data_IF_669026380252
#
_entry.id   IF_669026380252
#
_cell.length_a   1.000
_cell.length_b   1.000
_cell.length_c   1.000
_cell.angle_alpha   90.00
_cell.angle_beta   90.00
_cell.angle_gamma   90.00
#
_symmetry.space_group_name_H-M   'P 1'
#
loop_
_entity.id
_entity.type
_entity.pdbx_description
1 polymer ?
#
# COMPACT_ATOMS: atom_id res chain seq x y z
N UNK A 1 -12.76 -32.26 -25.77
CA UNK A 1 -12.09 -32.55 -24.47
C UNK A 1 -13.25 -31.69 -23.49
N UNK A 2 -13.74 -32.30 -22.09
CA UNK A 2 -14.57 -31.31 -21.52
C UNK A 2 -13.69 -30.75 -20.71
N UNK A 3 -13.94 -29.58 -20.40
CA UNK A 3 -13.15 -28.49 -19.38
C UNK A 3 -13.27 -28.65 -17.66
N UNK A 4 -12.51 -28.68 -17.08
CA UNK A 4 -12.68 -29.20 -15.96
C UNK A 4 -13.41 -28.02 -15.59
N UNK A 5 -14.63 -28.16 -14.59
CA UNK A 5 -15.44 -27.50 -14.04
C UNK A 5 -15.32 -27.44 -12.42
N UNK A 6 -14.71 -26.17 -11.64
CA UNK A 6 -14.19 -25.52 -10.48
C UNK A 6 -15.18 -25.14 -9.71
N UNK A 7 -15.66 -25.11 -8.56
CA UNK A 7 -16.64 -24.39 -7.95
C UNK A 7 -16.00 -23.88 -6.67
N UNK A 8 -16.33 -22.32 -6.37
CA UNK A 8 -15.83 -21.76 -4.78
C UNK A 8 -17.27 -20.92 -4.48
N UNK A 9 -17.21 -20.78 -3.25
CA UNK A 9 -17.78 -19.91 -2.54
C UNK A 9 -17.80 -18.79 -2.94
N UNK A 10 -18.46 -17.79 -3.30
CA UNK A 10 -18.44 -16.33 -3.50
C UNK A 10 -17.28 -15.61 -2.09
N UNK A 11 -18.18 -16.26 -0.88
CA UNK A 11 -17.42 -15.81 0.24
C UNK A 11 -15.97 -16.15 0.65
N UNK A 12 -15.31 -17.15 -0.09
CA UNK A 12 -14.54 -17.87 0.27
C UNK A 12 -13.33 -16.95 -1.05
N UNK A 13 -13.75 -16.17 -1.58
CA UNK A 13 -12.70 -15.25 -3.38
C UNK A 13 -12.45 -14.39 -2.35
N UNK A 14 -11.33 -14.00 -1.78
CA UNK A 14 -10.00 -12.60 -1.72
C UNK A 14 -10.54 -11.95 -2.55
N UNK A 15 -11.37 -10.88 -2.10
CA UNK A 15 -11.35 -9.19 -2.95
C UNK A 15 -10.08 -8.66 -3.56
N UNK A 16 -8.80 -9.20 -2.54
CA UNK A 16 -7.75 -8.56 -3.25
C UNK A 16 -7.21 -9.68 -4.42
N UNK A 17 -7.46 -10.49 -4.48
CA UNK A 17 -7.04 -11.49 -5.54
C UNK A 17 -8.05 -10.83 -6.83
N UNK A 18 -9.24 -10.80 -6.50
CA UNK A 18 -10.27 -10.64 -7.61
C UNK A 18 -10.24 -9.62 -8.10
N UNK A 19 -8.82 -8.24 -7.70
CA UNK A 19 -8.91 -6.98 -8.13
C UNK A 19 -7.62 -7.28 -9.28
N UNK A 20 -6.73 -8.14 -9.06
CA UNK A 20 -6.11 -8.74 -10.39
C UNK A 20 -6.58 -9.42 -11.47
N UNK A 21 -7.98 -10.12 -11.18
CA UNK A 21 -9.09 -10.94 -12.09
C UNK A 21 -8.47 -12.32 -11.70
N UNK A 22 -7.17 -12.49 -10.41
CA UNK A 22 -7.24 -14.24 -9.98
C UNK A 22 -7.79 -14.26 -9.06
N UNK A 23 -7.87 -15.99 -9.38
CA UNK A 23 -8.62 -16.48 -7.95
C UNK A 23 -8.62 -17.66 -7.79
N UNK A 24 -8.20 -17.89 -6.54
CA UNK A 24 -7.46 -19.48 -5.63
C UNK A 24 -8.59 -20.41 -5.11
N UNK A 25 -8.48 -21.25 -6.38
CA UNK A 25 -9.56 -22.68 -5.37
C UNK A 25 -8.81 -23.68 -4.72
N UNK A 26 -8.82 -23.30 -3.36
CA UNK A 26 -8.20 -24.51 -2.26
C UNK A 26 -8.64 -25.70 -2.87
N UNK A 27 -8.04 -27.34 -2.59
CA UNK A 27 -8.05 -28.46 -2.43
C UNK A 27 -7.96 -28.93 -3.81
N UNK A 28 -7.92 -28.30 -5.02
CA UNK A 28 -8.18 -29.00 -6.18
C UNK A 28 -6.35 -28.86 -6.76
N UNK A 29 -6.79 -29.92 -7.77
CA UNK A 29 -5.18 -29.92 -8.45
C UNK A 29 -5.26 -30.04 -9.90
N UNK A 30 -4.90 -28.84 -10.37
CA UNK A 30 -4.65 -28.79 -12.25
C UNK A 30 -3.26 -28.60 -12.57
N UNK A 31 -3.12 -29.27 -13.91
CA UNK A 31 -1.80 -28.57 -14.38
C UNK A 31 -1.85 -27.61 -14.51
N UNK A 32 -0.28 -26.54 -14.74
CA UNK A 32 -0.35 -24.89 -14.98
C UNK A 32 -0.75 -25.25 -16.27
N UNK A 33 -1.02 -23.58 -16.97
CA UNK A 33 -1.98 -23.80 -18.05
C UNK A 33 -3.41 -24.51 -18.32
N UNK A 34 -3.91 -24.92 -17.85
CA UNK A 34 -4.80 -25.88 -17.95
C UNK A 34 -6.16 -25.00 -17.94
N UNK A 35 -7.07 -24.95 -18.99
CA UNK A 35 -8.21 -24.09 -19.29
C UNK A 35 -9.43 -25.09 -18.51
N UNK A 36 -9.62 -24.00 -17.73
CA UNK A 36 -11.56 -24.98 -16.72
C UNK A 36 -12.07 -23.71 -16.81
N UNK A 37 -13.49 -24.22 -16.27
CA UNK A 37 -14.69 -23.09 -15.85
C UNK A 37 -14.92 -23.14 -14.57
N UNK A 38 -14.45 -21.85 -14.30
CA UNK A 38 -15.04 -21.27 -12.54
C UNK A 38 -16.41 -21.14 -12.46
N UNK A 39 -16.68 -21.62 -11.22
CA UNK A 39 -18.26 -21.07 -11.25
C UNK A 39 -18.09 -20.80 -9.70
N UNK A 40 -18.76 -19.68 -9.15
CA UNK A 40 -19.23 -18.88 -8.06
C UNK A 40 -20.38 -19.02 -7.25
N UNK A 41 -20.27 -19.65 -6.67
CA UNK A 41 -21.23 -20.33 -5.42
C UNK A 41 -21.63 -19.28 -4.07
N UNK A 42 -23.42 -18.66 -4.30
CA UNK A 42 -23.72 -17.81 -3.43
C UNK A 42 -23.64 -18.19 -1.95
N UNK A 43 -23.85 -19.54 -1.87
CA UNK A 43 -23.77 -20.07 -0.27
C UNK A 43 -23.38 -21.45 -0.95
N UNK A 44 -23.31 -22.51 0.01
CA UNK A 44 -23.03 -24.18 0.04
C UNK A 44 -24.62 -24.28 -0.30
N UNK A 45 -25.99 -23.79 -0.45
CA UNK A 45 -26.74 -24.39 -0.93
C UNK A 45 -26.97 -24.57 -2.92
N UNK A 46 -25.94 -24.17 -3.36
CA UNK A 46 -25.45 -24.29 -4.47
C UNK A 46 -26.19 -23.80 -5.42
N UNK A 47 -26.11 -22.29 -5.41
CA UNK A 47 -26.56 -21.43 -5.85
C UNK A 47 -25.59 -20.33 -7.00
N UNK A 48 -25.36 -21.10 -8.22
CA UNK A 48 -24.16 -20.74 -9.16
C UNK A 48 -24.94 -19.12 -9.59
N UNK A 49 -23.71 -18.27 -9.00
CA UNK A 49 -24.54 -16.35 -9.44
C UNK A 49 -23.47 -16.39 -11.14
N UNK A 50 -22.07 -16.80 -11.30
CA UNK A 50 -21.54 -16.53 -12.13
C UNK A 50 -20.55 -18.06 -12.71
N UNK A 51 -20.95 -18.29 -14.02
CA UNK A 51 -20.18 -19.10 -14.78
C UNK A 51 -18.82 -18.79 -15.73
N UNK A 52 -17.28 -18.68 -15.81
CA UNK A 52 -16.76 -17.83 -16.16
C UNK A 52 -15.42 -18.69 -16.93
N UNK A 53 -14.93 -18.82 -18.20
CA UNK A 53 -13.87 -19.36 -18.43
C UNK A 53 -11.84 -18.55 -17.94
N UNK A 54 -11.33 -19.88 -17.20
CA UNK A 54 -10.14 -20.03 -16.53
C UNK A 54 -8.92 -20.23 -16.72
N UNK A 55 -7.98 -19.80 -16.49
CA UNK A 55 -6.69 -20.35 -17.17
C UNK A 55 -5.69 -20.62 -15.73
N UNK A 56 -5.15 -21.80 -15.44
CA UNK A 56 -4.66 -21.84 -14.29
C UNK A 56 -2.82 -21.49 -14.64
N UNK A 57 -3.04 -20.28 -13.54
CA UNK A 57 -1.82 -19.72 -13.38
C UNK A 57 -0.93 -19.58 -11.87
N UNK A 58 -1.09 -21.15 -11.34
CA UNK A 58 -0.23 -21.42 -10.62
C UNK A 58 -1.07 -22.65 -9.70
N UNK A 59 -0.27 -23.72 -9.99
CA UNK A 59 -0.74 -25.11 -9.31
C UNK A 59 0.14 -24.80 -8.32
N UNK A 60 -0.50 -25.40 -6.86
CA UNK A 60 0.56 -25.74 -5.61
C UNK A 60 -0.54 -26.76 -4.74
N UNK A 61 0.28 -27.43 -4.07
CA UNK A 61 -0.36 -28.46 -3.11
C UNK A 61 -1.84 -28.21 -2.40
N UNK A 62 -1.62 -26.93 -2.23
CA UNK A 62 -3.16 -26.00 -1.42
C UNK A 62 -4.13 -25.84 -2.35
N UNK A 63 -4.25 -26.17 -3.26
CA UNK A 63 -5.13 -25.55 -4.61
C UNK A 63 -4.18 -25.06 -5.48
N UNK A 64 -5.13 -24.38 -6.56
CA UNK A 64 -4.56 -23.70 -8.08
C UNK A 64 -4.98 -21.98 -7.88
N UNK A 65 -4.24 -21.73 -8.35
CA UNK A 65 -4.91 -19.85 -8.76
C UNK A 65 -5.00 -20.18 -10.71
N UNK A 66 -6.34 -19.16 -10.66
CA UNK A 66 -6.92 -18.99 -11.61
C UNK A 66 -6.55 -17.64 -12.32
N UNK A 67 -6.54 -17.30 -13.57
CA UNK A 67 -7.00 -16.14 -14.19
C UNK A 67 -7.96 -16.21 -14.92
N UNK A 68 -8.73 -15.19 -14.88
CA UNK A 68 -9.94 -15.24 -15.62
C UNK A 68 -9.61 -14.73 -17.40
N UNK A 69 -10.43 -15.34 -18.37
CA UNK A 69 -9.68 -14.98 -19.80
C UNK A 69 -10.52 -14.11 -20.58
N UNK A 70 -11.42 -13.51 -20.06
CA UNK A 70 -12.12 -12.33 -20.68
C UNK A 70 -12.16 -10.91 -19.46
N UNK A 71 -12.25 -10.01 -20.26
CA UNK A 71 -12.19 -8.59 -19.40
C UNK A 71 -13.57 -8.67 -19.20
N UNK A 72 -14.59 -9.18 -19.88
CA UNK A 72 -15.93 -9.24 -19.56
C UNK A 72 -16.27 -9.62 -18.01
N UNK A 73 -15.79 -10.92 -17.94
CA UNK A 73 -15.53 -11.90 -16.86
C UNK A 73 -15.29 -11.65 -15.39
N UNK A 74 -14.10 -10.54 -15.93
CA UNK A 74 -13.28 -10.07 -14.70
C UNK A 74 -14.11 -8.86 -13.84
N UNK A 75 -14.93 -8.50 -14.84
CA UNK A 75 -15.47 -7.15 -14.60
C UNK A 75 -17.09 -7.93 -13.90
N UNK A 76 -17.58 -8.83 -14.47
CA UNK A 76 -18.43 -9.93 -13.54
C UNK A 76 -18.11 -10.38 -12.26
N UNK A 77 -17.06 -10.41 -12.50
CA UNK A 77 -16.33 -11.28 -10.83
C UNK A 77 -16.74 -10.30 -9.74
N UNK A 78 -16.13 -9.08 -9.96
CA UNK A 78 -16.28 -7.41 -9.15
C UNK A 78 -17.46 -7.48 -9.17
N UNK A 79 -17.99 -7.38 -9.81
CA UNK A 79 -19.65 -6.68 -9.57
C UNK A 79 -20.05 -7.70 -8.85
N UNK A 80 -20.03 -9.41 -8.80
CA UNK A 80 -20.63 -10.23 -7.75
C UNK A 80 -19.91 -9.98 -6.35
N UNK A 81 -18.77 -9.57 -6.19
CA UNK A 81 -17.80 -9.75 -4.70
C UNK A 81 -18.58 -8.25 -4.49
N UNK A 82 -18.71 -6.91 -4.95
CA UNK A 82 -19.03 -5.69 -4.30
C UNK A 82 -20.64 -5.86 -4.23
N UNK A 83 -21.61 -6.20 -4.83
CA UNK A 83 -22.88 -6.94 -4.55
C UNK A 83 -23.21 -7.41 -3.06
N UNK A 84 -22.19 -8.50 -3.39
CA UNK A 84 -22.45 -9.13 -1.56
C UNK A 84 -21.76 -8.35 -0.59
N UNK A 85 -20.96 -7.31 -1.03
CA UNK A 85 -20.34 -7.14 -0.01
C UNK A 85 -21.43 -5.49 0.91
N UNK A 86 -22.31 -5.08 0.19
CA UNK A 86 -23.60 -4.21 0.19
C UNK A 86 -24.87 -4.74 1.46
N UNK A 87 -24.62 -5.69 1.43
CA UNK A 87 -25.19 -6.45 2.98
C UNK A 87 -25.67 -5.93 3.90
N UNK A 88 -24.69 -5.37 4.57
CA UNK A 88 -24.11 -4.59 5.68
C UNK A 88 -23.58 -3.46 5.58
N UNK A 89 -24.38 -2.29 5.41
CA UNK A 89 -23.80 -1.32 6.16
C UNK A 89 -24.98 0.22 5.64
N UNK A 90 -25.78 0.54 5.84
CA UNK A 90 -26.73 1.76 5.87
C UNK A 90 -25.81 2.89 5.62
N UNK A 91 -25.92 4.13 5.05
CA UNK A 91 -26.35 5.54 4.70
C UNK A 91 -24.67 5.99 4.35
N UNK A 92 -24.08 6.33 3.72
CA UNK A 92 -23.34 7.69 3.53
C UNK A 92 -22.95 7.95 1.78
N UNK A 93 -24.08 8.21 1.57
CA UNK A 93 -24.23 8.53 -0.07
C UNK A 93 -23.22 10.11 0.19
N UNK A 94 -22.60 10.30 -0.49
CA UNK A 94 -22.15 11.31 -1.33
C UNK A 94 -20.76 11.07 -2.49
N UNK A 95 -21.92 11.25 -3.67
CA UNK A 95 -21.07 10.68 -4.88
C UNK A 95 -21.43 12.27 -5.03
N UNK A 96 -19.63 12.90 -5.05
CA UNK A 96 -19.43 14.08 -6.32
C UNK A 96 -18.62 13.21 -7.63
N UNK A 97 -19.08 12.91 -8.09
CA UNK A 97 -18.74 12.96 -9.65
C UNK A 97 -18.21 14.65 -10.22
N UNK A 98 -17.39 15.15 -10.58
CA UNK A 98 -16.76 15.97 -11.79
C UNK A 98 -16.07 15.50 -12.27
N UNK A 99 -17.02 14.84 -13.61
CA UNK A 99 -16.06 14.82 -14.76
C UNK A 99 -15.45 15.86 -15.31
N UNK A 100 -14.43 16.35 -15.80
CA UNK A 100 -14.26 17.27 -16.26
C UNK A 100 -13.05 16.55 -17.16
N UNK A 101 -12.82 16.33 -18.42
CA UNK A 101 -12.77 16.10 -19.52
C UNK A 101 -11.84 17.45 -19.83
N UNK A 102 -10.67 17.07 -20.15
CA UNK A 102 -9.89 18.20 -20.89
C UNK A 102 -9.14 17.57 -21.45
N UNK A 103 -8.85 17.18 -23.11
CA UNK A 103 -8.27 16.78 -23.75
C UNK A 103 -6.86 18.18 -23.95
N UNK A 104 -5.90 18.22 -24.03
CA UNK A 104 -4.51 18.74 -24.86
C UNK A 104 -3.29 17.99 -25.00
N UNK A 105 -3.58 17.66 -25.91
CA UNK A 105 -1.96 17.16 -26.51
C UNK A 105 -0.83 17.90 -26.37
N UNK A 106 0.66 17.33 -26.81
CA UNK A 106 1.49 17.10 -27.42
C UNK A 106 2.87 17.35 -26.46
N UNK A 107 3.46 16.06 -26.63
CA UNK A 107 5.32 16.18 -26.96
C UNK A 107 6.25 15.91 -25.98
N UNK A 108 6.95 15.28 -26.49
CA UNK A 108 8.38 15.01 -26.16
C UNK A 108 8.59 14.54 -24.91
N UNK A 109 9.59 13.33 -25.09
CA UNK A 109 10.60 12.26 -24.84
C UNK A 109 11.61 13.12 -23.70
N UNK A 110 11.61 12.23 -22.73
CA UNK A 110 12.53 11.58 -22.03
C UNK A 110 12.84 10.80 -21.39
N UNK A 111 12.77 9.30 -21.75
CA UNK A 111 13.41 8.44 -21.20
C UNK A 111 15.10 8.88 -20.53
N UNK A 112 15.38 8.44 -18.94
CA UNK A 112 16.59 7.49 -18.23
C UNK A 112 16.47 8.37 -17.19
N UNK A 113 17.27 7.11 -16.41
CA UNK A 113 17.36 7.02 -15.17
C UNK A 113 16.36 7.70 -13.53
N UNK A 114 16.00 6.49 -12.83
CA UNK A 114 16.44 5.28 -12.23
C UNK A 114 17.17 5.68 -10.88
N UNK A 115 16.30 5.03 -9.91
CA UNK A 115 16.90 4.66 -8.34
C UNK A 115 15.43 3.58 -8.18
N UNK A 116 15.85 2.55 -8.82
CA UNK A 116 15.46 1.00 -7.91
C UNK A 116 15.32 1.28 -6.35
N UNK A 117 14.76 1.29 -5.08
CA UNK A 117 14.95 0.67 -4.00
C UNK A 117 13.47 0.46 -3.40
N UNK A 118 12.53 -0.37 -4.14
CA UNK A 118 11.52 -1.56 -3.82
C UNK A 118 12.64 -2.59 -3.46
N UNK A 119 13.07 -3.00 -2.51
CA UNK A 119 13.17 -4.51 -2.14
C UNK A 119 12.15 -4.84 -1.92
N UNK A 120 11.94 -5.47 -3.07
CA UNK A 120 10.13 -6.21 -2.95
C UNK A 120 11.28 -7.88 -2.64
N UNK A 121 11.78 -8.33 -1.35
CA UNK A 121 12.37 -9.38 -0.79
C UNK A 121 11.16 -9.79 -0.66
N UNK A 122 10.47 -10.56 -1.58
CA UNK A 122 8.99 -11.84 -1.48
C UNK A 122 10.03 -12.66 -0.73
N UNK A 123 11.18 -13.05 -0.04
CA UNK A 123 11.54 -14.06 1.06
C UNK A 123 10.03 -14.36 1.55
N UNK A 124 8.99 -15.53 1.31
CA UNK A 124 7.87 -16.02 1.89
C UNK A 124 8.52 -17.28 3.04
N UNK A 125 9.85 -16.64 3.75
CA UNK A 125 9.99 -17.68 4.78
C UNK A 125 8.89 -17.86 5.39
N UNK A 126 8.93 -19.48 6.05
CA UNK A 126 7.50 -19.71 6.52
C UNK A 126 7.82 -18.88 8.08
N UNK A 127 9.05 -18.25 8.58
CA UNK A 127 9.06 -17.40 9.56
C UNK A 127 8.24 -16.07 10.09
N UNK A 128 8.62 -15.37 8.55
CA UNK A 128 7.69 -14.17 8.21
C UNK A 128 6.26 -14.05 8.11
N UNK A 129 6.12 -15.46 7.67
CA UNK A 129 4.19 -16.11 7.70
C UNK A 129 3.71 -16.44 8.77
N UNK A 130 4.25 -16.69 9.44
CA UNK A 130 3.72 -16.96 10.70
C UNK A 130 3.72 -16.10 11.59
N UNK A 131 4.55 -15.10 11.79
CA UNK A 131 5.08 -13.49 12.18
C UNK A 131 3.64 -13.24 11.89
N UNK A 132 3.26 -12.82 10.25
CA UNK A 132 2.58 -11.73 10.04
C UNK A 132 1.10 -12.44 10.61
N UNK A 133 0.89 -13.81 10.33
CA UNK A 133 -0.39 -14.51 11.18
C UNK A 133 -0.78 -13.89 12.31
N UNK A 134 0.50 -14.27 13.54
CA UNK A 134 0.67 -13.90 14.68
C UNK A 134 0.14 -12.38 14.83
N UNK A 135 0.97 -11.59 14.22
CA UNK A 135 0.39 -10.00 14.27
C UNK A 135 -1.10 -9.46 14.41
N UNK A 136 -1.60 -10.31 13.14
CA UNK A 136 -3.25 -9.78 12.58
C UNK A 136 -4.03 -10.03 13.71
N UNK A 137 -3.95 -11.03 14.56
CA UNK A 137 -4.54 -11.29 15.89
C UNK A 137 -4.65 -11.05 16.89
N UNK A 138 -3.59 -9.72 17.10
CA UNK A 138 -3.36 -8.75 18.20
C UNK A 138 -4.53 -8.05 18.66
N UNK A 139 -4.59 -7.91 19.77
CA UNK A 139 -5.39 -6.88 20.70
C UNK A 139 -5.03 -4.96 20.24
N UNK A 140 -5.86 -4.52 20.32
CA UNK A 140 -5.44 -3.01 20.43
C UNK A 140 -4.33 -3.01 21.36
N UNK A 141 -3.95 -3.43 22.62
CA UNK A 141 -3.37 -3.06 23.74
C UNK A 141 -1.91 -3.79 23.77
N UNK A 142 -2.29 -5.26 22.71
CA UNK A 142 -1.28 -5.54 22.13
C UNK A 142 -0.46 -5.79 21.14
N UNK A 143 -1.14 -4.90 20.28
CA UNK A 143 -0.63 -3.84 19.14
C UNK A 143 0.55 -3.15 19.72
N UNK A 144 0.02 -2.34 20.81
CA UNK A 144 0.84 -0.66 21.39
C UNK A 144 1.93 -1.14 22.38
N UNK A 145 1.72 -2.84 22.75
CA UNK A 145 2.81 -3.16 23.20
C UNK A 145 3.85 -3.55 22.16
N UNK A 146 4.02 -4.55 21.32
CA UNK A 146 4.44 -4.83 20.19
C UNK A 146 4.99 -3.36 19.40
N UNK A 147 4.47 -2.45 19.84
CA UNK A 147 5.10 -1.21 19.35
C UNK A 147 6.22 -0.98 20.09
N UNK A 148 5.79 -0.44 21.17
CA UNK A 148 7.05 -0.17 22.30
C UNK A 148 8.14 -1.48 22.50
N UNK A 149 7.80 -2.09 22.54
CA UNK A 149 8.95 -3.31 23.03
C UNK A 149 9.77 -4.28 22.19
N UNK A 150 8.98 -4.68 20.95
CA UNK A 150 8.70 -5.50 19.96
C UNK A 150 9.97 -5.65 19.22
N UNK A 151 10.60 -6.55 18.30
CA UNK A 151 11.62 -6.36 17.96
C UNK A 151 11.42 -5.67 16.53
N UNK A 152 12.60 -5.60 15.82
CA UNK A 152 12.86 -4.49 14.25
C UNK A 152 12.03 -5.48 13.71
N UNK A 153 11.73 -6.67 13.31
CA UNK A 153 10.76 -7.15 12.56
C UNK A 153 9.41 -6.95 12.46
N UNK A 154 9.20 -7.86 13.91
CA UNK A 154 7.86 -7.39 14.10
C UNK A 154 7.25 -6.02 14.19
N UNK A 155 8.45 -4.94 14.86
CA UNK A 155 7.99 -3.60 14.44
C UNK A 155 7.29 -3.62 12.83
N UNK A 156 8.13 -3.47 12.11
CA UNK A 156 8.21 -3.34 10.46
C UNK A 156 6.74 -3.99 10.15
N UNK A 157 6.53 -5.26 10.40
CA UNK A 157 5.29 -5.92 10.13
C UNK A 157 4.31 -5.46 10.57
N UNK A 158 4.05 -5.31 12.08
CA UNK A 158 2.99 -4.23 12.86
C UNK A 158 2.85 -3.18 11.86
N UNK A 159 3.62 -2.27 11.79
CA UNK A 159 3.46 -0.68 10.82
C UNK A 159 2.82 -0.95 9.36
N UNK A 160 3.18 -2.18 8.77
CA UNK A 160 2.66 -2.59 7.20
C UNK A 160 0.56 -3.06 7.99
N UNK A 161 1.02 -3.72 8.51
CA UNK A 161 -0.77 -4.13 9.08
C UNK A 161 -1.51 -3.17 9.65
N UNK A 162 -1.22 -2.57 10.17
CA UNK A 162 -1.85 -1.45 11.29
C UNK A 162 -1.53 0.33 10.60
N UNK A 163 -0.61 0.33 10.30
CA UNK A 163 -0.44 2.02 10.12
C UNK A 163 -0.91 2.72 10.77
N UNK A 164 -1.53 4.05 10.67
CA UNK A 164 -2.13 5.24 11.49
C UNK A 164 -2.24 4.32 12.80
N UNK A 165 -3.05 2.98 13.44
CA UNK A 165 -3.22 2.94 14.76
C UNK A 165 -2.02 2.78 15.71
N UNK A 166 -0.71 2.33 15.04
CA UNK A 166 0.91 2.28 15.56
C UNK A 166 1.43 3.51 15.83
N UNK A 167 1.55 4.19 14.77
CA UNK A 167 2.52 4.80 14.54
C UNK A 167 2.91 5.39 15.72
N UNK A 168 2.13 6.27 16.36
CA UNK A 168 2.22 7.06 17.88
C UNK A 168 2.91 6.12 18.98
N UNK A 169 2.49 5.02 18.46
CA UNK A 169 3.63 3.86 19.72
C UNK A 169 5.01 4.12 19.68
N UNK A 170 4.99 3.41 18.00
CA UNK A 170 6.16 3.52 17.30
C UNK A 170 7.28 4.59 17.48
N UNK A 171 6.61 5.61 17.06
CA UNK A 171 7.40 6.98 16.98
C UNK A 171 7.63 7.17 18.87
N UNK A 172 7.25 6.50 19.75
CA UNK A 172 7.58 6.63 21.02
C UNK A 172 8.54 6.15 21.19
N UNK A 173 8.91 4.59 21.21
CA UNK A 173 9.85 3.57 20.99
C UNK A 173 11.18 3.94 21.25
N UNK A 174 12.28 3.57 22.12
CA UNK A 174 13.45 4.37 22.46
C UNK A 174 14.42 3.43 21.36
N UNK A 175 14.09 2.47 21.20
CA UNK A 175 14.70 1.82 20.09
C UNK A 175 14.41 1.84 18.54
N UNK A 176 13.56 2.71 17.91
CA UNK A 176 12.89 3.16 16.85
C UNK A 176 13.96 3.45 16.04
N UNK A 177 14.24 2.91 14.82
CA UNK A 177 15.39 3.61 14.13
C UNK A 177 15.18 4.55 13.18
N UNK A 178 16.07 5.29 12.41
CA UNK A 178 15.71 6.05 11.50
C UNK A 178 15.19 5.77 9.88
N UNK A 179 15.61 4.67 9.96
CA UNK A 179 14.56 4.30 8.25
C UNK A 179 12.94 4.20 8.73
N UNK A 180 12.60 3.48 9.91
CA UNK A 180 11.45 3.40 10.47
C UNK A 180 10.64 4.66 10.62
N UNK A 181 11.37 6.03 11.36
CA UNK A 181 10.97 7.03 11.08
C UNK A 181 11.19 7.84 10.01
N UNK A 182 11.44 7.50 8.67
CA UNK A 182 11.70 8.02 7.26
C UNK A 182 10.58 7.21 6.97
N UNK A 183 10.41 6.26 6.95
CA UNK A 183 9.36 6.17 6.13
C UNK A 183 7.73 6.14 6.93
N UNK A 184 7.55 6.03 8.09
CA UNK A 184 6.13 6.47 9.02
C UNK A 184 6.22 8.33 8.72
N UNK A 185 7.32 8.85 8.19
CA UNK A 185 6.98 10.84 7.88
C UNK A 185 7.05 11.15 6.49
N UNK A 186 7.27 9.82 5.61
CA UNK A 186 7.12 9.69 4.30
C UNK A 186 5.38 9.62 3.95
N UNK A 187 4.75 8.68 4.72
CA UNK A 187 3.26 8.55 4.39
C UNK A 187 2.38 9.61 3.97
N UNK A 188 2.13 9.53 3.38
CA UNK A 188 0.51 11.11 3.34
C UNK A 188 -0.71 11.01 4.24
N UNK A 189 -0.40 10.13 4.68
CA UNK A 189 -1.50 9.73 5.95
C UNK A 189 -1.22 10.14 7.00
N UNK A 190 0.09 10.11 7.62
CA UNK A 190 0.47 10.51 8.66
C UNK A 190 -0.37 11.81 9.37
N UNK A 191 -1.02 11.81 10.56
CA UNK A 191 -1.74 12.71 11.37
C UNK A 191 -0.66 14.41 11.55
N UNK A 192 -0.94 15.34 11.03
CA UNK A 192 -0.22 16.15 11.35
C UNK A 192 0.48 15.91 12.95
N UNK A 193 0.06 16.51 14.27
CA UNK A 193 0.38 16.30 15.33
C UNK A 193 1.46 15.14 15.35
N UNK A 194 1.48 14.21 14.55
CA UNK A 194 2.71 12.92 14.62
C UNK A 194 3.89 13.52 13.64
N UNK A 195 3.68 14.84 12.66
CA UNK A 195 4.89 14.99 11.61
C UNK A 195 5.31 16.09 12.76
N UNK A 196 4.83 16.73 13.83
CA UNK A 196 5.24 17.91 14.36
C UNK A 196 6.24 17.31 15.61
N UNK A 197 5.81 15.85 16.39
CA UNK A 197 6.59 14.99 17.05
C UNK A 197 7.84 15.10 16.50
N UNK A 198 8.02 14.92 15.00
CA UNK A 198 9.06 14.19 14.62
C UNK A 198 10.12 15.27 13.64
N UNK A 199 9.08 16.46 13.55
CA UNK A 199 9.98 18.06 12.90
C UNK A 199 10.74 18.05 14.36
N UNK A 200 10.05 18.04 15.66
CA UNK A 200 11.00 18.92 17.21
C UNK A 200 11.62 17.85 17.30
N UNK A 201 12.41 16.50 16.94
CA UNK A 201 13.21 16.26 17.62
C UNK A 201 14.54 16.66 16.33
N UNK A 202 15.30 16.79 16.87
CA UNK A 202 16.32 17.42 16.29
C UNK A 202 17.58 16.11 16.52
N UNK A 203 17.15 15.35 16.78
CA UNK A 203 18.17 13.92 16.46
C UNK A 203 17.44 13.42 15.32
N UNK A 204 16.59 13.77 14.75
CA UNK A 204 16.03 12.71 13.82
C UNK A 204 16.11 13.87 12.67
N UNK A 205 16.19 15.60 12.55
CA UNK A 205 16.12 16.22 11.93
C UNK A 205 17.69 16.12 11.34
N UNK A 206 18.84 15.59 12.49
CA UNK A 206 20.16 15.10 11.71
C UNK A 206 19.92 14.53 10.46
N UNK A 207 19.20 13.34 10.37
CA UNK A 207 19.58 12.18 9.95
C UNK A 207 18.56 12.64 8.45
N UNK A 208 19.69 12.78 7.16
CA UNK A 208 19.11 12.88 5.52
C UNK A 208 18.03 12.39 5.44
N UNK A 209 17.93 11.23 5.53
CA UNK A 209 16.53 10.08 5.25
C UNK A 209 15.43 10.61 5.58
N UNK A 210 15.53 11.18 7.26
CA UNK A 210 14.18 11.58 7.65
C UNK A 210 13.79 12.94 7.78
N UNK A 211 15.02 13.91 6.69
CA UNK A 211 14.68 15.23 6.35
C UNK A 211 13.55 15.11 4.95
N UNK A 212 14.63 14.20 3.82
CA UNK A 212 14.03 14.05 2.42
C UNK A 212 12.19 13.04 2.52
N UNK A 213 12.33 12.46 3.65
CA UNK A 213 11.23 11.83 4.14
C UNK A 213 9.69 13.17 4.32
N UNK A 214 10.38 13.46 5.27
CA UNK A 214 9.41 14.89 5.66
C UNK A 214 9.31 15.92 4.33
N UNK A 215 10.36 16.41 3.75
CA UNK A 215 9.98 17.63 2.78
C UNK A 215 9.35 16.42 1.31
N UNK A 216 9.14 15.63 1.38
CA UNK A 216 8.42 14.68 0.57
C UNK A 216 6.67 14.34 0.46
N UNK A 217 6.99 15.05 2.00
CA UNK A 217 5.06 14.83 2.77
C UNK A 217 4.09 15.54 2.71
N UNK A 218 3.07 15.61 1.40
CA UNK A 218 2.19 16.97 1.08
C UNK A 218 1.58 17.56 2.53
N UNK A 219 1.65 17.01 3.76
CA UNK A 219 0.66 17.03 4.70
C UNK A 219 1.95 18.17 6.04
N UNK A 220 2.97 18.03 5.62
CA UNK A 220 3.54 19.00 6.42
C UNK A 220 3.16 20.28 6.19
N UNK A 221 3.42 20.90 7.66
CA UNK A 221 2.95 22.28 7.76
C UNK A 221 3.73 23.05 6.90
N UNK A 222 3.52 24.37 6.40
CA UNK A 222 4.44 25.66 5.92
C UNK A 222 5.47 25.94 6.68
N UNK A 223 5.10 25.95 8.18
CA UNK A 223 5.74 26.54 9.20
C UNK A 223 6.55 25.75 9.08
N UNK A 224 7.04 24.60 8.93
CA UNK A 224 8.26 23.25 9.70
C UNK A 224 9.22 23.24 8.53
N UNK A 225 8.35 23.57 7.15
CA UNK A 225 9.36 23.90 5.67
C UNK A 225 10.88 24.31 5.70
N UNK A 226 10.62 25.52 6.74
CA UNK A 226 11.85 26.71 6.54
C UNK A 226 13.08 26.06 7.47
N UNK A 227 12.74 25.31 8.87
CA UNK A 227 13.23 24.93 9.80
C UNK A 227 14.04 23.56 9.42
N UNK A 228 13.65 22.73 8.47
CA UNK A 228 13.94 21.34 8.33
C UNK A 228 15.41 21.88 6.65
N UNK A 229 14.75 22.58 6.13
CA UNK A 229 15.39 23.21 5.25
C UNK A 229 16.70 24.03 5.28
N UNK A 230 17.03 24.73 6.24
CA UNK A 230 17.98 24.95 7.21
C UNK A 230 18.87 24.17 7.64
N UNK A 231 18.16 22.58 7.86
CA UNK A 231 19.34 21.66 8.07
C UNK A 231 19.70 20.61 6.97
N UNK A 232 19.45 21.19 6.03
CA UNK A 232 20.14 20.57 4.58
C UNK A 232 21.44 21.27 4.38
N UNK A 233 22.05 20.73 4.03
CA UNK A 233 23.95 20.49 3.19
C UNK A 233 23.31 21.86 1.99
N UNK A 234 24.07 22.74 2.13
CA UNK A 234 24.15 23.80 1.02
C UNK A 234 24.12 22.88 -0.63
N UNK A 235 24.32 22.02 -0.62
CA UNK A 235 24.52 20.76 -1.27
C UNK A 235 23.27 20.35 -2.42
N UNK A 236 22.64 19.83 -1.47
CA UNK A 236 21.04 19.31 -0.84
C UNK A 236 19.92 20.38 -1.19
N UNK A 237 20.51 21.36 -0.78
CA UNK A 237 19.21 22.90 -0.84
C UNK A 237 19.00 23.05 -2.40
N UNK A 238 20.69 22.97 -2.72
CA UNK A 238 20.22 23.34 -4.36
C UNK A 238 19.34 22.19 -5.51
N UNK A 239 19.89 21.21 -4.86
CA UNK A 239 18.50 20.51 -5.90
C UNK A 239 17.46 20.03 -5.33
N UNK A 240 16.78 20.80 -3.94
CA UNK A 240 15.11 20.72 -3.42
C UNK A 240 14.46 21.31 -4.62
N UNK A 241 14.90 22.40 -5.28
CA UNK A 241 14.14 23.34 -6.41
C UNK A 241 13.49 22.52 -7.59
N UNK A 242 14.54 21.82 -7.94
CA UNK A 242 14.73 21.25 -9.31
C UNK A 242 13.39 19.18 -8.84
N UNK A 243 14.00 19.14 -7.36
CA UNK A 243 13.34 17.58 -7.60
C UNK A 243 11.60 17.67 -7.25
N UNK A 244 11.03 16.87 -8.55
CA UNK A 244 9.06 16.73 -8.94
C UNK A 244 8.60 16.14 -7.21
N UNK A 245 9.62 15.09 -6.64
CA UNK A 245 9.00 14.09 -5.47
C UNK A 245 8.85 15.32 -4.86
N UNK A 246 9.20 16.71 -4.55
CA UNK A 246 8.39 17.89 -3.53
C UNK A 246 7.77 18.49 -4.06
N UNK A 247 6.48 18.88 -2.64
CA UNK A 247 5.50 19.39 -3.09
C UNK A 247 5.88 21.41 -3.49
N UNK A 248 5.01 21.77 -4.20
CA UNK A 248 5.72 23.17 -4.75
C UNK A 248 5.71 24.08 -3.67
N UNK A 249 5.52 23.73 -2.60
CA UNK A 249 5.39 25.05 -1.14
C UNK A 249 6.92 24.65 -0.37
N UNK A 250 7.31 23.32 -1.14
CA UNK A 250 9.08 23.22 -0.59
C UNK A 250 10.23 23.63 -1.31
N UNK A 251 9.51 23.78 -2.99
CA UNK A 251 10.55 24.22 -3.70
C UNK A 251 10.21 25.00 -3.44
N UNK A 252 9.40 26.42 -3.52
CA UNK A 252 9.06 27.62 -3.07
C UNK A 252 10.33 28.02 -2.07
N UNK A 253 9.96 27.60 -1.06
CA UNK A 253 10.37 27.60 0.32
C UNK A 253 12.25 27.84 -0.19
N UNK A 254 12.56 27.06 -0.64
CA UNK A 254 14.18 26.38 -0.94
C UNK A 254 14.41 27.51 -2.44
N UNK A 255 14.23 27.80 -2.88
CA UNK A 255 14.55 28.83 -3.99
C UNK A 255 14.21 30.11 -3.31
N UNK A 256 13.55 30.46 -2.43
CA UNK A 256 13.49 31.45 -1.20
C UNK A 256 14.75 31.58 -0.50
N UNK A 257 15.23 30.37 0.30
CA UNK A 257 16.27 30.44 1.09
C UNK A 257 17.62 30.50 0.40
N UNK A 258 17.39 30.06 -0.92
CA UNK A 258 19.06 30.34 -2.02
C UNK A 258 19.07 31.64 -2.35
N UNK A 259 18.26 32.59 -2.49
CA UNK A 259 18.13 33.53 -3.10
C UNK A 259 17.80 34.96 -1.95
N UNK A 260 17.74 34.30 -0.84
CA UNK A 260 18.00 35.35 0.54
C UNK A 260 19.41 35.23 1.36
N UNK A 261 20.31 34.08 1.10
CA UNK A 261 21.32 33.52 1.87
C UNK A 261 22.90 34.26 1.43
N UNK A 262 22.48 35.70 0.66
CA UNK A 262 23.55 36.60 0.64
C UNK A 262 23.53 37.46 1.53
#
# INVERSE_FOLDING_TARGET
MSRPRLTILLAAVSPRDARGGGVFVPGVELAFDAECTLALLESEAGRVLLEVPARVVMSTPAGVGLTLLGEEDRVALRGALDSNSNSDSDSNSNSNSNSNSNSNSDSDSNSDSGDDDDDDDDDASPRRLHLHARLRGLTVVEQLRVARDGELHERIALERIYGKAVWEALLRNHRVTAPEVARIAKMGTLPRPLLEVIVSNGAWLGIPEVRRALLANPRLAADHIPRILRHLGKAELKLVPNQTAYPLAVRDAAKRLLRGGA
#
